data_IF_769124569285
#
_entry.id   IF_769124569285
#
_cell.length_a   1.000
_cell.length_b   1.000
_cell.length_c   1.000
_cell.angle_alpha   90.00
_cell.angle_beta   90.00
_cell.angle_gamma   90.00
#
_symmetry.space_group_name_H-M   'P 1'
#
loop_
_entity.id
_entity.type
_entity.pdbx_description
1 polymer ?
#
# COMPACT_ATOMS: atom_id res chain seq x y z
N UNK A 1 -40.89 6.65 63.46
CA UNK A 1 -39.76 6.21 63.09
C UNK A 1 -39.47 6.47 61.44
N UNK A 2 -38.63 7.53 61.75
CA UNK A 2 -38.66 7.72 59.95
C UNK A 2 -37.30 8.13 60.08
N UNK A 3 -36.39 6.93 59.38
CA UNK A 3 -35.17 6.58 58.96
C UNK A 3 -34.85 7.15 57.90
N UNK A 4 -34.18 8.25 57.26
CA UNK A 4 -33.83 9.05 55.90
C UNK A 4 -32.27 8.33 56.20
N UNK A 5 -31.97 7.77 54.94
CA UNK A 5 -30.68 7.14 54.81
C UNK A 5 -30.53 8.35 53.53
N UNK A 6 -29.28 8.78 53.60
CA UNK A 6 -28.61 9.62 51.89
C UNK A 6 -27.44 8.64 52.20
N UNK A 7 -27.20 8.77 50.35
CA UNK A 7 -25.56 8.65 49.80
C UNK A 7 -26.50 7.71 48.59
N UNK A 8 -25.35 7.67 47.38
CA UNK A 8 -24.15 8.76 47.18
C UNK A 8 -24.31 8.61 45.59
N UNK A 9 -23.41 10.10 45.41
CA UNK A 9 -22.76 10.64 43.74
C UNK A 9 -22.63 9.25 42.98
N UNK A 10 -23.07 9.34 41.75
CA UNK A 10 -21.47 9.29 40.88
C UNK A 10 -22.15 9.71 39.27
N UNK A 11 -20.95 11.11 38.70
CA UNK A 11 -21.18 11.44 37.69
C UNK A 11 -20.64 10.38 36.77
N UNK A 12 -21.45 10.52 35.44
CA UNK A 12 -20.80 9.68 34.38
C UNK A 12 -20.93 10.55 33.26
N UNK A 13 -19.85 11.32 32.41
CA UNK A 13 -20.00 12.29 31.47
C UNK A 13 -20.34 11.53 29.86
N UNK A 14 -21.14 11.55 29.55
CA UNK A 14 -21.10 11.10 28.42
C UNK A 14 -20.21 11.42 27.06
N UNK A 15 -19.07 11.22 26.55
CA UNK A 15 -18.18 11.34 25.62
C UNK A 15 -18.75 11.17 24.38
N UNK A 16 -19.39 12.07 23.72
CA UNK A 16 -19.69 12.24 22.22
C UNK A 16 -18.70 11.50 21.07
N UNK A 17 -18.91 10.52 20.79
CA UNK A 17 -17.95 9.55 20.17
C UNK A 17 -18.08 10.02 18.88
N UNK A 18 -17.12 10.63 18.24
CA UNK A 18 -16.97 11.15 16.96
C UNK A 18 -17.00 9.81 15.98
N UNK A 19 -17.71 9.76 15.22
CA UNK A 19 -18.01 8.05 13.97
C UNK A 19 -17.09 8.59 12.81
N UNK A 20 -16.41 8.67 12.93
CA UNK A 20 -15.31 8.53 11.59
C UNK A 20 -16.10 7.42 10.61
N UNK A 21 -16.42 7.74 9.66
CA UNK A 21 -17.20 7.09 8.12
C UNK A 21 -15.87 6.72 7.79
N UNK A 22 -15.43 5.01 7.79
CA UNK A 22 -14.56 4.70 6.64
C UNK A 22 -15.12 4.00 5.78
N UNK A 23 -15.19 4.57 4.42
CA UNK A 23 -15.73 4.06 3.38
C UNK A 23 -14.87 2.84 3.21
N UNK A 24 -15.34 1.52 3.50
CA UNK A 24 -14.82 0.56 3.26
C UNK A 24 -14.93 -0.19 1.27
N UNK A 25 -14.30 0.67 0.54
CA UNK A 25 -14.34 0.24 -0.90
C UNK A 25 -14.27 -1.09 -0.86
N UNK A 26 -15.12 -2.00 -0.57
CA UNK A 26 -14.65 -3.40 -0.88
C UNK A 26 -13.98 -3.87 -2.09
N UNK A 27 -13.03 -3.91 -2.19
CA UNK A 27 -12.30 -4.42 -3.27
C UNK A 27 -12.21 -5.97 -3.35
N UNK A 28 -12.60 -6.50 -3.94
CA UNK A 28 -12.75 -8.16 -4.01
C UNK A 28 -11.16 -8.75 -4.13
N UNK A 29 -10.90 -8.81 -2.64
CA UNK A 29 -9.31 -9.24 -3.06
C UNK A 29 -9.43 -10.75 -2.90
N UNK A 30 -8.67 -11.68 -3.47
CA UNK A 30 -9.13 -12.73 -3.53
C UNK A 30 -8.56 -13.54 -2.17
N UNK A 31 -9.43 -14.43 -1.77
CA UNK A 31 -9.56 -15.03 -0.35
C UNK A 31 -8.18 -15.32 0.30
N UNK A 32 -7.13 -15.80 -0.46
CA UNK A 32 -5.90 -16.52 -0.34
C UNK A 32 -5.11 -15.68 -0.39
N UNK A 33 -4.92 -13.86 -0.55
CA UNK A 33 -3.36 -13.14 -0.68
C UNK A 33 -3.02 -13.11 0.52
N UNK A 34 -1.86 -13.20 0.75
CA UNK A 34 -0.89 -12.44 1.52
C UNK A 34 -0.57 -11.30 1.12
N UNK A 35 -0.32 -10.36 2.29
CA UNK A 35 0.03 -9.22 2.24
C UNK A 35 1.37 -8.65 3.07
N UNK A 36 2.17 -7.41 2.64
CA UNK A 36 2.81 -6.58 3.40
C UNK A 36 2.28 -5.26 3.28
N UNK A 37 2.50 -4.38 4.14
CA UNK A 37 2.51 -2.53 3.81
C UNK A 37 3.78 -2.19 4.27
N UNK A 38 4.65 -1.33 3.54
CA UNK A 38 5.54 -0.27 4.42
C UNK A 38 5.44 1.05 3.68
N UNK A 39 6.26 1.89 4.04
CA UNK A 39 6.07 3.75 3.09
C UNK A 39 7.97 3.50 2.73
N UNK A 40 7.72 4.41 1.47
CA UNK A 40 8.67 4.57 0.83
C UNK A 40 9.30 5.67 0.95
N UNK A 41 10.79 6.31 1.18
CA UNK A 41 10.97 7.35 1.35
C UNK A 41 12.37 7.88 0.49
N UNK A 42 12.80 8.65 -0.11
CA UNK A 42 13.33 9.16 -1.29
C UNK A 42 13.59 7.93 -2.13
N UNK A 43 13.39 7.19 -2.36
CA UNK A 43 13.46 6.21 -3.30
C UNK A 43 13.94 7.00 -4.62
N UNK A 44 15.01 6.66 -5.22
CA UNK A 44 15.83 6.74 -6.76
C UNK A 44 14.93 6.00 -7.71
N UNK A 45 15.81 5.78 -8.87
CA UNK A 45 15.21 5.39 -9.61
C UNK A 45 15.99 4.10 -9.44
N UNK A 46 15.50 2.58 -10.02
CA UNK A 46 16.05 1.31 -10.16
C UNK A 46 15.99 1.04 -8.70
N UNK A 47 15.25 1.66 -7.66
CA UNK A 47 14.66 1.24 -5.74
C UNK A 47 13.96 -0.22 -6.22
N UNK A 48 14.74 -1.13 -5.74
CA UNK A 48 13.75 -2.41 -5.23
C UNK A 48 13.64 -2.82 -3.73
N UNK A 49 12.16 -3.46 -3.79
CA UNK A 49 11.26 -3.55 -2.92
C UNK A 49 12.22 -4.69 -1.78
N UNK A 50 11.79 -4.77 -0.83
CA UNK A 50 11.66 -6.37 -0.76
C UNK A 50 11.35 -7.63 -1.18
N UNK A 51 11.89 -8.11 -1.18
CA UNK A 51 11.34 -9.81 -1.97
C UNK A 51 10.29 -10.32 -1.38
N UNK A 52 9.13 -11.14 -1.97
CA UNK A 52 8.06 -12.15 -1.54
C UNK A 52 8.01 -12.89 -1.99
N UNK A 53 7.94 -14.37 -1.05
CA UNK A 53 7.15 -15.53 -1.83
C UNK A 53 6.23 -15.52 -2.26
N UNK A 54 5.32 -15.71 -3.70
CA UNK A 54 4.25 -15.91 -3.79
C UNK A 54 3.88 -17.22 -4.21
N UNK A 55 3.03 -18.16 -3.87
CA UNK A 55 2.37 -19.25 -4.47
C UNK A 55 1.79 -19.56 -6.00
N UNK A 56 1.46 -17.88 -6.67
CA UNK A 56 1.15 -18.24 -7.56
C UNK A 56 -0.44 -17.01 -7.92
N UNK A 57 -0.53 -16.95 -9.02
CA UNK A 57 -1.84 -15.79 -8.96
C UNK A 57 -1.88 -14.43 -9.32
N UNK A 58 -2.29 -13.71 -8.51
CA UNK A 58 -2.56 -11.92 -8.93
C UNK A 58 -2.00 -11.20 -7.50
N UNK A 59 -0.25 -10.59 -8.40
CA UNK A 59 0.00 -9.72 -7.27
C UNK A 59 -0.77 -8.28 -7.54
N UNK A 60 -1.18 -7.51 -6.47
CA UNK A 60 -1.78 -5.98 -6.56
C UNK A 60 -0.71 -4.97 -5.56
N UNK A 61 -0.03 -4.25 -6.08
CA UNK A 61 0.73 -3.36 -5.86
C UNK A 61 0.02 -1.82 -5.51
N UNK A 62 -0.07 -0.96 -4.35
CA UNK A 62 -0.61 -0.07 -4.18
C UNK A 62 -0.11 0.54 -3.73
N UNK A 63 0.33 2.20 -4.13
CA UNK A 63 0.41 3.44 -3.84
C UNK A 63 -0.28 4.10 -2.86
N UNK A 64 0.03 5.08 -2.57
CA UNK A 64 -0.92 6.02 -1.69
C UNK A 64 0.06 6.82 -0.73
N UNK A 65 -0.44 8.44 -1.75
CA UNK A 65 -0.10 9.89 -1.33
C UNK A 65 1.63 9.70 -1.57
N UNK A 66 1.68 9.76 -2.63
CA UNK A 66 2.88 9.84 -3.82
C UNK A 66 3.51 11.26 -3.53
N UNK A 67 5.05 11.61 -3.28
CA UNK A 67 5.76 12.92 -3.12
C UNK A 67 7.02 12.47 -4.09
N UNK A 68 6.86 13.53 -5.02
CA UNK A 68 8.17 13.85 -5.98
C UNK A 68 8.19 15.03 -6.42
N UNK A 69 9.74 15.45 -6.83
CA UNK A 69 9.75 16.98 -7.63
C UNK A 69 9.36 16.83 -9.09
N UNK A 70 8.56 17.89 -9.67
CA UNK A 70 8.80 17.39 -11.53
C UNK A 70 7.47 16.61 -11.56
N UNK A 71 8.05 15.42 -12.49
CA UNK A 71 6.84 14.43 -13.40
C UNK A 71 6.27 14.07 -11.75
N UNK A 72 4.68 14.20 -12.02
CA UNK A 72 3.55 13.29 -11.02
C UNK A 72 3.32 11.70 -11.71
N UNK A 73 4.31 10.92 -11.83
CA UNK A 73 4.34 9.76 -12.26
C UNK A 73 5.28 8.85 -11.58
N UNK A 74 5.24 7.50 -11.88
CA UNK A 74 5.44 6.77 -11.10
C UNK A 74 5.62 5.42 -11.48
N UNK A 75 6.45 4.93 -12.21
CA UNK A 75 6.26 3.35 -13.00
C UNK A 75 6.91 2.13 -12.49
N UNK A 76 6.39 1.29 -11.73
CA UNK A 76 6.47 0.22 -11.10
C UNK A 76 6.29 -1.23 -11.71
N UNK A 77 8.22 -1.58 -12.02
CA UNK A 77 7.71 -3.05 -12.40
C UNK A 77 7.96 -4.20 -11.63
N UNK A 78 6.73 -5.13 -11.47
CA UNK A 78 7.20 -6.27 -11.04
C UNK A 78 7.95 -7.36 -11.68
N UNK A 79 8.73 -7.46 -11.15
CA UNK A 79 10.17 -8.95 -11.16
C UNK A 79 10.21 -9.66 -10.52
N UNK A 80 10.40 -11.35 -10.75
CA UNK A 80 10.40 -12.36 -10.36
C UNK A 80 12.12 -12.66 -9.88
N UNK A 81 12.57 -12.93 -8.80
CA UNK A 81 14.20 -13.34 -8.54
C UNK A 81 14.04 -14.64 -9.22
N UNK A 82 14.96 -15.01 -10.09
CA UNK A 82 15.31 -16.43 -10.58
C UNK A 82 17.20 -16.09 -11.01
N UNK A 83 17.66 -17.73 -10.82
CA UNK A 83 18.92 -17.62 -11.43
C UNK A 83 19.25 -17.19 -12.85
N UNK A 84 19.76 -16.03 -12.98
CA UNK A 84 19.82 -15.55 -14.60
C UNK A 84 19.20 -14.50 -14.59
N UNK A 85 19.36 -13.95 -15.69
CA UNK A 85 18.34 -12.18 -15.82
C UNK A 85 16.65 -12.63 -15.42
N UNK A 86 16.45 -11.89 -14.22
CA UNK A 86 14.85 -12.01 -13.45
C UNK A 86 14.34 -11.56 -14.78
N UNK A 87 12.83 -11.97 -15.11
CA UNK A 87 11.86 -12.09 -15.72
C UNK A 87 11.34 -10.79 -15.74
N UNK A 88 10.61 -9.46 -16.38
CA UNK A 88 10.43 -8.29 -16.60
C UNK A 88 9.18 -8.77 -16.95
N UNK A 89 8.02 -7.74 -15.59
CA UNK A 89 6.69 -8.42 -16.46
C UNK A 89 6.72 -6.67 -16.31
N UNK A 90 5.00 -6.44 -16.99
CA UNK A 90 4.31 -5.39 -17.48
C UNK A 90 4.85 -4.06 -16.32
N UNK A 91 5.07 -3.15 -17.29
CA UNK A 91 5.50 -1.69 -15.95
C UNK A 91 4.12 -1.37 -15.92
N UNK A 92 3.64 -0.99 -14.83
CA UNK A 92 1.96 0.19 -14.49
C UNK A 92 2.79 1.81 -13.91
N UNK A 93 2.31 2.42 -14.50
CA UNK A 93 2.62 3.80 -14.44
C UNK A 93 1.28 4.30 -13.40
N UNK A 94 1.59 4.63 -12.13
CA UNK A 94 1.19 5.51 -11.21
C UNK A 94 0.79 6.77 -11.12
N UNK A 95 -0.02 7.43 -11.53
CA UNK A 95 -0.42 9.03 -11.44
C UNK A 95 -1.12 9.58 -10.31
N UNK A 96 -2.61 8.28 -10.13
CA UNK A 96 -3.57 9.24 -9.17
C UNK A 96 -2.96 9.22 -8.03
N UNK A 97 -1.73 8.62 -7.57
CA UNK A 97 -1.46 8.73 -5.81
C UNK A 97 -0.43 9.76 -5.44
N UNK A 98 0.01 10.81 -6.21
CA UNK A 98 0.46 12.27 -6.22
C UNK A 98 -1.05 13.29 -5.98
N UNK A 99 -2.16 12.97 -6.10
CA UNK A 99 -3.33 12.93 -4.92
C UNK A 99 -3.81 13.49 -3.88
N UNK A 100 -3.75 13.97 -3.36
CA UNK A 100 -3.82 14.26 -1.65
C UNK A 100 -5.13 13.15 -1.33
N UNK A 101 -4.32 11.80 -0.23
CA UNK A 101 -4.93 11.02 0.35
C UNK A 101 -5.31 9.65 -0.71
N UNK A 102 -5.11 10.05 -2.50
CA UNK A 102 -5.53 8.98 -3.11
C UNK A 102 -4.25 7.85 -3.50
N UNK A 103 -4.69 6.50 -4.40
CA UNK A 103 -4.00 5.85 -4.29
C UNK A 103 -4.05 4.96 -6.00
N UNK A 104 -2.93 5.13 -6.38
CA UNK A 104 -2.55 4.31 -7.48
C UNK A 104 -2.64 2.46 -7.07
N UNK A 105 -3.40 1.95 -8.20
CA UNK A 105 -2.86 0.35 -8.36
C UNK A 105 -2.48 -0.39 -9.14
N UNK A 106 -1.52 -0.93 -9.35
CA UNK A 106 -0.98 -1.89 -10.21
C UNK A 106 -1.70 -3.55 -10.21
N UNK A 107 -1.15 -4.28 -11.40
CA UNK A 107 -2.37 -5.89 -11.11
C UNK A 107 -1.64 -6.37 -12.33
N UNK A 108 -0.73 -7.49 -11.54
CA UNK A 108 -0.49 -8.22 -12.60
C UNK A 108 -0.97 -9.64 -12.45
N UNK A 109 -1.59 -10.14 -13.34
CA UNK A 109 -2.15 -11.50 -13.02
C UNK A 109 -1.35 -12.46 -13.82
N UNK A 110 -1.62 -13.88 -13.54
CA UNK A 110 -0.93 -15.37 -14.23
C UNK A 110 0.90 -15.19 -13.86
N UNK A 111 1.20 -14.16 -12.95
CA UNK A 111 2.44 -14.19 -12.99
C UNK A 111 3.31 -15.91 -12.71
N UNK A 112 2.84 -16.47 -12.05
CA UNK A 112 3.36 -18.05 -11.89
C UNK A 112 3.81 -17.79 -9.97
N UNK A 113 3.92 -19.22 -9.61
CA UNK A 113 4.97 -19.11 -8.12
C UNK A 113 6.11 -18.82 -8.32
N UNK A 114 6.87 -18.03 -7.45
CA UNK A 114 8.37 -17.83 -7.20
C UNK A 114 8.40 -16.75 -6.13
N UNK A 115 9.63 -16.55 -6.25
CA UNK A 115 10.01 -14.65 -5.34
C UNK A 115 10.04 -13.82 -6.50
N UNK A 116 9.50 -12.75 -6.24
CA UNK A 116 8.60 -11.41 -6.56
C UNK A 116 9.32 -10.04 -5.95
N UNK A 117 9.80 -8.79 -6.44
CA UNK A 117 10.40 -7.75 -6.20
C UNK A 117 9.77 -6.71 -7.21
N UNK A 118 9.28 -5.59 -6.67
CA UNK A 118 9.18 -4.56 -7.68
C UNK A 118 9.94 -3.74 -7.60
N UNK A 119 10.33 -2.60 -8.78
CA UNK A 119 11.53 -1.72 -9.02
C UNK A 119 10.44 -0.78 -9.46
N UNK A 120 11.32 1.08 -8.87
CA UNK A 120 10.73 2.01 -9.03
C UNK A 120 11.41 2.68 -10.24
N UNK A 121 10.62 3.07 -11.47
CA UNK A 121 11.30 4.17 -12.60
C UNK A 121 12.26 2.76 -13.13
N UNK A 122 12.50 1.64 -12.94
CA UNK A 122 13.44 0.82 -13.83
C UNK A 122 14.26 1.42 -15.74
N UNK A 123 14.97 1.53 -15.43
CA UNK A 123 16.19 1.91 -16.39
C UNK A 123 15.74 3.75 -16.69
N UNK A 124 15.18 4.38 -15.97
CA UNK A 124 15.11 5.61 -16.39
C UNK A 124 16.30 6.12 -16.12
N UNK A 125 16.22 7.43 -16.52
CA UNK A 125 17.78 8.49 -17.09
C UNK A 125 17.45 9.31 -16.06
N UNK A 126 16.18 9.73 -15.63
CA UNK A 126 15.50 10.99 -14.89
C UNK A 126 15.86 10.95 -13.63
N UNK A 127 16.70 11.65 -12.70
CA UNK A 127 16.62 11.74 -11.57
C UNK A 127 15.61 12.51 -10.60
N UNK A 128 14.31 11.24 -10.15
CA UNK A 128 13.34 12.02 -9.76
C UNK A 128 13.01 11.05 -8.50
N UNK A 129 13.45 11.54 -7.33
CA UNK A 129 13.58 10.58 -6.18
C UNK A 129 11.89 10.54 -5.49
N UNK A 130 11.17 9.22 -5.53
CA UNK A 130 9.75 9.25 -4.71
C UNK A 130 9.73 8.88 -3.57
N UNK A 131 8.78 9.22 -2.77
CA UNK A 131 8.08 8.89 -1.30
C UNK A 131 7.12 8.44 -1.52
N UNK A 132 6.33 7.43 -0.66
CA UNK A 132 5.46 6.39 -1.03
C UNK A 132 4.93 6.86 1.10
N UNK A 133 3.97 7.39 0.95
CA UNK A 133 3.25 7.39 2.46
C UNK A 133 2.71 6.29 3.18
N UNK A 134 2.18 5.16 2.28
CA UNK A 134 1.45 4.11 2.38
C UNK A 134 1.78 3.21 0.99
N UNK A 135 2.46 1.92 1.18
CA UNK A 135 2.76 0.99 0.28
C UNK A 135 1.91 -0.29 0.90
N UNK A 136 0.98 -1.07 -0.19
CA UNK A 136 0.62 -2.65 0.54
C UNK A 136 0.44 -3.12 -1.12
N UNK A 137 1.60 -4.37 -0.67
CA UNK A 137 1.71 -5.11 -1.95
C UNK A 137 0.51 -6.64 -1.39
N UNK A 138 -0.29 -6.72 -2.14
CA UNK A 138 -1.19 -8.11 -2.00
C UNK A 138 -0.52 -9.01 -3.18
N UNK A 139 -0.41 -10.14 -2.37
CA UNK A 139 0.30 -11.72 -3.71
C UNK A 139 -0.77 -12.76 -3.15
#
# INVERSE_FOLDING_TARGET
MTTSTMARTGKRASIVGMAAAAVVGVLAMPAQASSWSSSITNAGNDFESRRWTDDGGSTSIKFTSCKRSGTQAVNVTLRKDVFGPDPLYSTATFTNCFNSGATSTGNWDDHGSGDYYFVVDYGSNVYAPVSVSSLTVYY
#
